data_IF_885673576956
#
_entry.id   IF_885673576956
#
_cell.length_a   1.000
_cell.length_b   1.000
_cell.length_c   1.000
_cell.angle_alpha   90.00
_cell.angle_beta   90.00
_cell.angle_gamma   90.00
#
_symmetry.space_group_name_H-M   'P 1'
#
loop_
_entity.id
_entity.type
_entity.pdbx_description
1 polymer ?
#
# COMPACT_ATOMS: atom_id res chain seq x y z
N UNK A 1 -0.71 -12.67 -14.95
CA UNK A 1 -1.05 -11.04 -14.77
C UNK A 1 -1.08 -10.18 -16.07
N UNK A 2 -2.28 -10.76 -16.90
CA UNK A 2 -2.50 -9.82 -18.10
C UNK A 2 -3.58 -8.31 -17.64
N UNK A 3 -2.09 -7.59 -18.50
CA UNK A 3 -2.59 -6.46 -18.13
C UNK A 3 -2.99 -5.47 -19.49
N UNK A 4 -4.63 -5.89 -19.32
CA UNK A 4 -5.54 -5.36 -20.68
C UNK A 4 -5.49 -3.61 -21.02
N UNK A 5 -4.74 -2.83 -19.66
CA UNK A 5 -5.38 -1.84 -19.74
C UNK A 5 -4.11 -1.02 -19.58
N UNK A 6 -3.90 -0.07 -20.35
CA UNK A 6 -2.51 0.61 -20.39
C UNK A 6 -1.42 0.24 -19.56
N UNK A 7 -0.51 0.31 -19.87
CA UNK A 7 0.91 0.35 -18.88
C UNK A 7 1.63 1.49 -18.90
N UNK A 8 2.55 1.19 -17.56
CA UNK A 8 3.29 2.85 -17.74
C UNK A 8 2.58 3.95 -16.77
N UNK A 9 1.28 3.91 -17.26
CA UNK A 9 0.78 5.32 -16.51
C UNK A 9 0.96 5.72 -14.93
N UNK A 10 1.08 4.84 -13.96
CA UNK A 10 0.89 5.17 -12.87
C UNK A 10 2.64 5.24 -12.40
N UNK A 11 3.21 4.49 -13.35
CA UNK A 11 4.90 4.72 -13.35
C UNK A 11 5.46 6.51 -13.70
N UNK A 12 4.89 6.57 -14.87
CA UNK A 12 5.23 8.33 -15.24
C UNK A 12 4.60 9.25 -14.59
N UNK A 13 3.24 9.14 -13.50
CA UNK A 13 2.74 9.66 -13.04
C UNK A 13 3.56 9.99 -11.71
N UNK A 14 4.04 8.90 -11.27
CA UNK A 14 4.67 9.19 -10.35
C UNK A 14 6.30 9.97 -10.54
N UNK A 15 6.71 9.47 -11.56
CA UNK A 15 7.89 10.07 -11.92
C UNK A 15 7.74 11.82 -11.66
N UNK A 16 6.77 11.87 -12.79
CA UNK A 16 6.04 13.30 -13.20
C UNK A 16 6.04 14.57 -11.41
N UNK A 17 5.69 13.85 -10.81
CA UNK A 17 5.64 14.74 -9.56
C UNK A 17 6.15 14.05 -8.63
N UNK A 18 7.69 13.15 -8.41
CA UNK A 18 8.48 12.92 -7.84
C UNK A 18 7.92 12.39 -6.88
N UNK A 19 6.72 11.73 -7.19
CA UNK A 19 6.20 10.69 -5.62
C UNK A 19 6.84 9.06 -6.21
N UNK A 20 6.55 8.26 -5.34
CA UNK A 20 6.47 7.16 -5.38
C UNK A 20 4.55 6.21 -6.06
N UNK A 21 4.98 5.09 -6.77
CA UNK A 21 4.29 3.97 -6.82
C UNK A 21 4.39 2.61 -5.90
N UNK A 22 3.43 2.83 -4.92
CA UNK A 22 3.45 1.76 -3.91
C UNK A 22 2.75 0.75 -4.11
N UNK A 23 1.63 0.53 -5.11
CA UNK A 23 1.06 -1.19 -5.63
C UNK A 23 0.60 -0.89 -6.90
N UNK A 24 -0.06 -1.70 -7.52
CA UNK A 24 -0.71 -1.65 -8.49
C UNK A 24 -2.15 -3.04 -8.60
N UNK A 25 -2.99 -2.82 -8.19
CA UNK A 25 -4.14 -3.41 -7.86
C UNK A 25 -4.81 -3.97 -9.77
N UNK A 26 -4.81 -5.39 -9.99
CA UNK A 26 -5.68 -5.63 -10.90
C UNK A 26 -6.96 -5.26 -10.85
N UNK A 27 -7.66 -4.86 -11.71
CA UNK A 27 -8.71 -5.02 -12.23
C UNK A 27 -9.29 -6.60 -12.25
N UNK A 28 -10.12 -7.05 -11.60
CA UNK A 28 -10.60 -8.62 -11.17
C UNK A 28 -11.57 -8.77 -10.63
N UNK A 29 -13.14 -9.18 -11.37
CA UNK A 29 -14.16 -9.44 -11.11
C UNK A 29 -14.03 -9.61 -9.63
N UNK A 30 -13.60 -10.65 -8.67
CA UNK A 30 -14.13 -11.12 -7.50
C UNK A 30 -13.89 -10.04 -6.46
N UNK A 31 -12.74 -8.86 -6.82
CA UNK A 31 -12.61 -8.02 -6.56
C UNK A 31 -13.79 -7.54 -5.77
N UNK A 32 -14.20 -6.90 -6.93
CA UNK A 32 -15.61 -6.10 -6.93
C UNK A 32 -16.28 -6.69 -6.33
N UNK A 33 -16.82 -8.26 -6.71
CA UNK A 33 -17.97 -9.19 -6.06
C UNK A 33 -17.95 -9.13 -4.52
N UNK A 34 -16.29 -9.29 -4.05
CA UNK A 34 -16.24 -9.31 -2.64
C UNK A 34 -16.43 -7.95 -1.76
N UNK A 35 -16.09 -7.19 -2.25
CA UNK A 35 -16.28 -5.67 -2.24
C UNK A 35 -18.02 -5.06 -2.12
N UNK A 36 -18.52 -5.97 -3.27
CA UNK A 36 -20.52 -5.49 -3.57
C UNK A 36 -21.07 -6.39 -2.20
N UNK A 37 -20.40 -7.31 -1.28
CA UNK A 37 -21.16 -8.06 -0.44
C UNK A 37 -20.34 -7.25 0.77
N UNK A 38 -20.37 -6.20 0.88
CA UNK A 38 -19.74 -6.05 1.93
C UNK A 38 -18.37 -6.25 3.40
N UNK A 39 -17.75 -7.47 1.74
CA UNK A 39 -16.98 -8.20 3.00
C UNK A 39 -14.94 -8.26 1.87
N UNK A 40 -14.21 -7.42 2.89
CA UNK A 40 -13.29 -7.33 1.69
C UNK A 40 -12.76 -8.98 1.81
N UNK A 41 -11.92 -8.32 0.25
CA UNK A 41 -10.92 -9.58 -0.12
C UNK A 41 -10.12 -10.23 0.82
N UNK A 42 -9.55 -9.46 1.80
CA UNK A 42 -8.42 -10.04 2.39
C UNK A 42 -9.24 -10.73 3.58
N UNK A 43 -10.47 -10.65 3.73
CA UNK A 43 -10.98 -11.63 4.97
C UNK A 43 -12.09 -12.46 3.94
N UNK A 44 -12.45 -12.26 2.56
CA UNK A 44 -13.22 -13.12 2.26
C UNK A 44 -12.81 -14.47 1.54
N UNK A 45 -11.35 -14.17 1.02
CA UNK A 45 -10.08 -14.93 0.35
C UNK A 45 -9.10 -14.82 0.82
N UNK A 46 -8.55 -15.17 2.09
CA UNK A 46 -7.02 -14.73 2.78
C UNK A 46 -5.81 -15.37 1.94
N UNK A 47 -6.04 -16.44 1.46
CA UNK A 47 -5.18 -17.14 0.80
C UNK A 47 -4.59 -16.56 -0.84
N UNK A 48 -6.02 -15.60 -1.29
CA UNK A 48 -5.47 -15.44 -2.72
C UNK A 48 -4.51 -14.16 -3.21
N UNK A 49 -3.86 -14.32 -4.34
CA UNK A 49 -2.87 -13.62 -4.58
C UNK A 49 -3.32 -12.39 -4.32
N UNK A 50 -4.61 -11.72 -4.13
CA UNK A 50 -4.89 -10.43 -4.48
C UNK A 50 -4.84 -9.86 -2.64
N UNK A 51 -5.09 -10.57 -2.22
CA UNK A 51 -4.60 -10.31 -0.47
C UNK A 51 -3.27 -10.20 0.00
N UNK A 52 -2.24 -11.11 -0.88
CA UNK A 52 -0.77 -10.71 -1.07
C UNK A 52 -0.74 -9.72 -1.45
N UNK A 53 -1.38 -8.99 -2.42
CA UNK A 53 -1.11 -7.82 -3.25
C UNK A 53 -1.15 -6.77 -2.38
N UNK A 54 -2.33 -6.43 -1.56
CA UNK A 54 -3.20 -5.52 -0.32
C UNK A 54 -2.17 -5.41 0.97
N UNK A 55 -1.59 -6.71 1.30
CA UNK A 55 -0.82 -6.82 2.10
C UNK A 55 0.32 -5.77 2.11
N UNK A 56 1.01 -6.71 0.93
CA UNK A 56 2.06 -5.99 0.05
C UNK A 56 2.16 -4.83 0.31
N UNK A 57 1.05 -3.59 -0.18
CA UNK A 57 0.73 -2.54 -0.57
C UNK A 57 0.61 -1.97 1.15
N UNK A 58 0.04 -2.66 1.78
CA UNK A 58 0.04 -1.79 3.18
C UNK A 58 1.27 -1.95 4.17
N UNK A 59 1.81 -2.62 3.56
CA UNK A 59 3.54 -3.02 4.28
C UNK A 59 4.43 -1.57 3.91
N UNK A 60 4.16 -1.44 2.56
CA UNK A 60 5.11 -0.70 2.06
C UNK A 60 4.26 1.15 2.09
N UNK A 61 3.10 1.24 2.64
CA UNK A 61 2.96 2.33 3.26
C UNK A 61 3.30 2.49 5.30
N UNK A 62 3.07 1.43 5.23
CA UNK A 62 3.79 1.56 7.09
C UNK A 62 5.10 1.93 7.21
N UNK A 63 5.89 1.18 5.72
CA UNK A 63 7.23 1.67 5.72
C UNK A 63 7.63 3.12 5.32
N UNK A 64 6.84 3.33 4.41
CA UNK A 64 7.20 4.90 4.30
C UNK A 64 6.98 5.90 5.35
N UNK A 65 5.85 5.15 5.93
CA UNK A 65 5.18 6.54 7.31
C UNK A 65 6.39 6.61 8.41
N UNK A 66 6.76 5.28 8.78
CA UNK A 66 8.04 5.04 9.64
C UNK A 66 9.50 5.70 9.24
N UNK A 67 9.57 5.71 8.04
CA UNK A 67 10.89 6.32 7.07
C UNK A 67 11.04 7.95 7.11
N UNK A 68 9.83 8.40 6.51
CA UNK A 68 9.16 9.58 6.86
C UNK A 68 8.65 10.60 8.40
N UNK A 69 8.39 10.21 8.75
CA UNK A 69 7.83 10.50 10.36
C UNK A 69 8.82 11.43 11.27
N UNK A 70 8.65 12.47 11.99
CA UNK A 70 9.72 13.06 12.88
C UNK A 70 9.74 11.90 14.11
N UNK A 71 11.12 11.54 14.02
CA UNK A 71 11.48 11.19 15.65
C UNK A 71 11.13 11.73 16.76
N UNK A 72 10.25 11.21 17.59
CA UNK A 72 9.10 11.79 19.00
C UNK A 72 11.01 11.81 19.89
N UNK A 73 11.56 12.65 20.21
CA UNK A 73 12.80 12.54 20.84
C UNK A 73 12.55 12.27 22.36
N UNK A 74 12.96 10.72 22.50
CA UNK A 74 12.77 10.31 23.53
C UNK A 74 13.77 10.78 24.96
N UNK A 75 14.77 11.33 24.85
CA UNK A 75 15.51 11.78 26.13
C UNK A 75 14.62 13.18 26.47
N UNK A 76 14.33 12.99 27.56
CA UNK A 76 14.27 13.32 29.08
C UNK A 76 15.70 14.74 29.35
N UNK A 77 16.20 15.77 29.27
CA UNK A 77 17.51 16.00 29.91
C UNK A 77 17.71 15.93 31.19
N UNK A 78 17.80 14.72 31.60
CA UNK A 78 18.46 15.06 33.06
C UNK A 78 20.09 15.86 33.10
N UNK A 79 20.08 17.20 33.87
CA UNK A 79 21.17 17.76 33.97
C UNK A 79 21.44 17.61 35.52
N UNK A 80 22.39 16.75 35.56
CA UNK A 80 22.89 16.24 36.89
C UNK A 80 23.72 17.61 37.27
N UNK A 81 23.63 18.42 38.36
CA UNK A 81 24.30 19.49 39.09
C UNK A 81 25.74 19.15 39.68
#
# INVERSE_FOLDING_TARGET
>A
MNRFFGTGGAEKLAEKYHTQLLGQMPLHISLREDLDKGTPTVISRPESEFTTIYRQLADRVAAQLYWQGEVIPGEISFRAV
#
